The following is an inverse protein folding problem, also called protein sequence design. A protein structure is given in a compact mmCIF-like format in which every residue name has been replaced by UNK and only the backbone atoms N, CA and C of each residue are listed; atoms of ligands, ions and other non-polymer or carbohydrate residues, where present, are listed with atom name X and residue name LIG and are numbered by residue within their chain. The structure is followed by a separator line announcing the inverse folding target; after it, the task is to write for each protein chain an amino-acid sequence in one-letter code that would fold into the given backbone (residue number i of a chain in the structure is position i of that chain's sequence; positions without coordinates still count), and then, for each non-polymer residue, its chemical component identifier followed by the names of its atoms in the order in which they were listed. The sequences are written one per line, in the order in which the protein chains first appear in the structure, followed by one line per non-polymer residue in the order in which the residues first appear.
data_IF_970541835159
#
_entry.id   IF_970541835159
#
_cell.length_a   1.000
_cell.length_b   1.000
_cell.length_c   1.000
_cell.angle_alpha   90.00
_cell.angle_beta   90.00
_cell.angle_gamma   90.00
#
_symmetry.space_group_name_H-M   'P 1'
#
loop_
_entity.id
_entity.type
_entity.pdbx_description
1 polymer ?
#
# COMPACT_ATOMS: atom_id res chain seq x y z
N UNK A 1 -10.15 13.32 2.88
CA UNK A 1 -9.58 13.94 3.46
C UNK A 1 -8.27 14.34 3.76
N UNK A 2 -7.64 14.50 2.30
CA UNK A 2 -6.43 15.12 2.24
C UNK A 2 -5.71 16.72 2.89
N UNK A 3 -5.30 16.52 3.26
CA UNK A 3 -4.18 17.71 4.16
C UNK A 3 -2.71 17.35 3.83
N UNK A 4 -1.64 18.29 3.49
CA UNK A 4 -0.55 18.40 3.00
C UNK A 4 0.66 18.39 4.88
N UNK A 5 -0.01 18.28 5.64
CA UNK A 5 0.91 18.42 6.88
C UNK A 5 0.48 16.60 7.46
N UNK A 6 0.05 16.18 6.73
CA UNK A 6 -0.19 14.59 7.15
C UNK A 6 0.15 13.59 6.14
N UNK A 7 0.62 12.20 6.81
CA UNK A 7 1.06 11.44 5.78
C UNK A 7 0.10 11.08 4.75
N UNK A 8 0.04 10.42 3.40
CA UNK A 8 -0.48 10.41 2.45
C UNK A 8 -1.34 9.11 3.31
N UNK A 9 -3.09 9.93 2.96
CA UNK A 9 -3.90 9.02 3.13
C UNK A 9 -4.03 9.12 4.79
N UNK A 10 -3.68 9.81 5.74
CA UNK A 10 -3.94 9.85 7.09
C UNK A 10 -5.40 11.17 6.88
N UNK A 11 -6.50 10.94 7.80
CA UNK A 11 -7.39 11.78 7.72
C UNK A 11 -7.73 12.95 9.11
N UNK A 12 -8.47 13.07 9.74
CA UNK A 12 -7.79 14.25 10.62
C UNK A 12 -8.73 13.79 11.56
N UNK A 13 -9.91 12.43 10.94
CA UNK A 13 -10.72 11.93 12.35
C UNK A 13 -10.02 10.59 12.44
N UNK A 14 -8.59 10.65 12.32
CA UNK A 14 -7.77 9.32 12.35
C UNK A 14 -7.42 8.02 11.62
N UNK A 15 -8.82 8.09 10.51
CA UNK A 15 -9.07 6.98 9.96
C UNK A 15 -7.82 6.95 8.67
N UNK A 16 -7.40 6.27 8.03
CA UNK A 16 -6.28 6.36 6.90
C UNK A 16 -7.78 5.60 5.47
N UNK A 17 -7.38 6.33 4.45
CA UNK A 17 -8.22 5.93 3.22
C UNK A 17 -6.96 5.68 2.24
N UNK A 18 -7.12 4.63 0.98
CA UNK A 18 -6.78 4.81 -0.59
C UNK A 18 -6.69 6.29 -0.86
N UNK A 19 -5.26 6.00 -0.84
CA UNK A 19 -4.80 7.66 -1.67
C UNK A 19 -3.48 7.50 -2.10
N UNK A 20 -2.78 6.44 -2.87
CA UNK A 20 -1.75 6.08 -3.87
C UNK A 20 -2.71 5.37 -5.33
N UNK A 21 -1.63 5.94 -6.12
CA UNK A 21 -1.86 5.37 -7.57
C UNK A 21 -0.36 5.80 -8.55
N UNK A 22 -0.81 4.71 -9.53
CA UNK A 22 0.40 4.28 -10.47
C UNK A 22 0.08 5.49 -11.53
N UNK A 23 1.51 6.24 -11.52
CA UNK A 23 1.46 6.98 -13.33
C UNK A 23 2.58 6.93 -13.80
N UNK A 24 2.26 7.31 -15.28
CA UNK A 24 3.38 7.44 -16.33
C UNK A 24 3.54 8.25 -16.83
N UNK A 25 4.38 8.50 -17.56
CA UNK A 25 4.93 9.47 -18.17
C UNK A 25 5.76 9.78 -19.09
N UNK A 26 6.03 10.07 -20.50
CA UNK A 26 6.91 9.74 -21.10
C UNK A 26 7.21 10.70 -21.48
N UNK A 27 9.30 10.84 -22.45
CA UNK A 27 9.57 12.30 -22.40
C UNK A 27 11.19 11.87 -23.26
N UNK A 28 11.48 13.21 -24.18
CA UNK A 28 13.12 13.28 -24.45
C UNK A 28 14.05 13.45 -23.13
N UNK A 29 14.75 12.81 -23.13
CA UNK A 29 15.97 13.16 -21.88
C UNK A 29 17.45 14.57 -22.77
N UNK A 30 16.78 14.43 -23.86
CA UNK A 30 17.54 15.74 -24.78
C UNK A 30 16.83 17.33 -24.41
N UNK A 31 15.84 17.20 -24.23
CA UNK A 31 14.59 18.20 -23.78
C UNK A 31 14.36 18.73 -22.93
N UNK A 32 14.19 17.16 -22.21
CA UNK A 32 13.92 17.64 -20.46
C UNK A 32 11.90 18.03 -20.55
N UNK A 33 11.57 17.50 -21.63
CA UNK A 33 9.96 17.97 -21.97
C UNK A 33 9.36 16.27 -21.90
N UNK A 34 8.14 16.51 -20.62
CA UNK A 34 8.00 14.84 -20.55
C UNK A 34 5.96 15.67 -20.87
N UNK A 35 5.57 14.57 -21.47
CA UNK A 35 4.06 13.89 -22.12
C UNK A 35 3.22 14.63 -20.30
N UNK A 36 2.19 14.63 -20.46
CA UNK A 36 1.25 14.92 -19.05
C UNK A 36 1.15 13.00 -18.80
N UNK A 37 1.17 13.12 -17.30
CA UNK A 37 1.08 11.80 -16.93
C UNK A 37 -0.16 11.13 -17.10
N UNK A 38 -0.07 9.80 -17.15
CA UNK A 38 -1.51 8.81 -17.33
C UNK A 38 -1.45 7.87 -15.97
N UNK A 39 -2.42 7.92 -15.69
CA UNK A 39 -2.72 6.77 -14.60
C UNK A 39 -2.84 5.42 -14.98
N UNK A 40 -1.80 4.70 -14.61
CA UNK A 40 -1.83 3.27 -15.08
C UNK A 40 -2.42 2.53 -13.67
N UNK A 41 -2.81 2.87 -13.03
CA UNK A 41 -3.68 1.71 -11.32
C UNK A 41 -4.41 2.17 -12.00
N UNK A 42 -5.71 0.69 -11.81
CA UNK A 42 -7.15 1.26 -11.77
C UNK A 42 -7.69 1.18 -10.52
N UNK A 43 -6.97 0.74 -9.79
CA UNK A 43 -7.41 1.21 -7.86
C UNK A 43 -6.79 2.16 -7.33
N UNK A 44 -7.57 2.73 -6.84
CA UNK A 44 -6.44 3.53 -5.51
C UNK A 44 -6.27 2.96 -4.50
N UNK A 45 -5.07 3.02 -3.92
CA UNK A 45 -4.68 1.72 -2.50
C UNK A 45 -4.08 2.86 -1.65
N UNK A 46 -4.59 1.99 -0.27
CA UNK A 46 -4.14 2.26 1.02
C UNK A 46 -2.66 2.47 1.50
N UNK A 47 -1.57 2.89 1.44
CA UNK A 47 -0.31 2.72 1.81
C UNK A 47 -0.22 2.56 3.06
N UNK A 48 -1.06 2.77 3.99
CA UNK A 48 -1.33 3.21 5.57
C UNK A 48 -1.13 1.08 6.32
N UNK A 49 -1.40 0.28 5.33
CA UNK A 49 -1.83 -0.87 5.89
C UNK A 49 -0.85 -1.33 6.58
N UNK A 50 -0.71 -1.87 8.44
CA UNK A 50 0.36 -2.23 8.98
C UNK A 50 0.20 -3.18 8.80
N UNK A 51 1.43 -3.87 7.72
CA UNK A 51 1.96 -5.34 7.63
C UNK A 51 2.85 -5.61 8.79
N UNK A 52 4.10 -5.12 9.25
CA UNK A 52 5.18 -5.12 9.74
C UNK A 52 5.30 -4.26 10.91
N UNK A 53 6.35 -5.12 11.69
CA UNK A 53 6.49 -4.45 13.17
C UNK A 53 5.74 -5.36 14.37
N UNK A 54 4.72 -6.58 13.81
CA UNK A 54 4.20 -7.18 14.63
C UNK A 54 2.93 -6.75 14.12
N UNK A 55 2.71 -6.24 12.99
CA UNK A 55 1.58 -5.39 12.79
C UNK A 55 1.06 -3.59 13.16
N UNK A 56 1.92 -2.67 13.35
CA UNK A 56 1.75 -1.92 14.19
C UNK A 56 2.39 -0.81 13.20
N UNK A 57 2.53 -1.29 11.68
CA UNK A 57 3.51 -0.56 10.97
C UNK A 57 3.70 -0.59 9.62
N UNK A 58 2.69 0.70 9.15
CA UNK A 58 2.78 0.15 7.89
C UNK A 58 3.81 0.20 7.10
N UNK A 59 3.52 -0.40 6.01
CA UNK A 59 4.69 -0.70 4.85
C UNK A 59 4.08 -0.65 3.49
N UNK A 60 5.07 0.43 2.29
CA UNK A 60 4.79 0.25 1.01
C UNK A 60 5.71 -0.37 0.03
N UNK A 61 5.71 -1.97 0.26
CA UNK A 61 6.74 -2.35 -0.91
C UNK A 61 7.33 -1.51 -1.78
N UNK A 62 8.59 -1.66 -2.05
CA UNK A 62 9.45 -0.53 -2.59
C UNK A 62 9.55 -0.68 -4.20
N UNK A 63 8.44 -1.46 -4.89
CA UNK A 63 8.84 -2.18 -6.30
C UNK A 63 8.24 -0.68 -7.30
N UNK A 64 9.15 -0.25 -7.92
CA UNK A 64 8.82 -0.19 -8.79
C UNK A 64 9.80 0.29 -9.87
N UNK A 65 9.31 -0.57 -11.09
CA UNK A 65 9.74 -0.71 -12.17
C UNK A 65 9.52 -0.56 -14.08
N UNK A 66 10.35 -0.26 -14.90
CA UNK A 66 9.83 -0.03 -16.23
C UNK A 66 10.81 -0.72 -16.99
N UNK A 67 10.75 -1.21 -17.86
CA UNK A 67 11.21 -2.24 -18.64
C UNK A 67 10.82 -1.44 -20.48
N UNK A 68 11.31 -1.61 -21.15
CA UNK A 68 11.55 -0.38 -22.67
C UNK A 68 12.55 -1.33 -23.83
N UNK A 69 11.74 -1.84 -24.71
CA UNK A 69 12.51 -2.43 -25.93
C UNK A 69 11.20 -1.65 -27.31
N UNK A 70 12.23 -0.63 -28.18
CA UNK A 70 12.18 -0.31 -29.08
C UNK A 70 10.40 0.45 -28.62
N UNK A 71 9.46 0.39 -29.31
CA UNK A 71 8.59 1.31 -29.22
C UNK A 71 7.73 0.78 -28.12
N UNK A 72 8.28 -0.37 -27.16
CA UNK A 72 7.49 -0.56 -26.07
C UNK A 72 7.61 -0.72 -25.12
N UNK A 73 6.69 -0.41 -23.70
CA UNK A 73 7.06 0.06 -22.32
C UNK A 73 6.21 -1.07 -21.49
N UNK A 74 6.81 -1.34 -20.58
CA UNK A 74 5.85 -2.00 -19.48
C UNK A 74 6.17 -1.70 -17.92
N UNK A 75 5.57 -0.96 -17.16
CA UNK A 75 6.06 -0.56 -15.73
C UNK A 75 5.08 -1.61 -14.90
N UNK A 76 5.78 -2.18 -13.87
CA UNK A 76 5.37 -2.82 -12.58
C UNK A 76 5.56 -1.77 -11.34
N UNK A 77 4.29 -2.16 -10.30
CA UNK A 77 4.43 -1.27 -9.28
C UNK A 77 3.72 -2.01 -7.99
N UNK A 78 3.84 -1.86 -6.62
CA UNK A 78 3.15 -2.61 -5.63
C UNK A 78 2.19 -2.36 -5.15
N UNK A 79 1.25 -2.79 -5.57
CA UNK A 79 -0.53 -2.44 -5.10
C UNK A 79 -0.86 -2.99 -3.78
N UNK A 80 -1.57 -2.65 -3.17
CA UNK A 80 -2.27 -2.87 -1.76
C UNK A 80 -3.59 -3.60 -2.48
N UNK A 81 -4.21 -3.15 -3.13
CA UNK A 81 -5.61 -3.23 -3.49
C UNK A 81 -6.46 -4.83 -2.87
N UNK A 82 -5.09 -5.91 -2.75
CA UNK A 82 -5.92 -6.99 -2.40
C UNK A 82 -5.72 -7.65 -0.88
N UNK A 83 -4.89 -6.42 -0.64
CA UNK A 83 -5.16 -6.27 1.39
C UNK A 83 -6.44 -6.90 2.08
N UNK A 84 -6.24 -7.87 3.00
CA UNK A 84 -7.33 -8.24 3.19
C UNK A 84 -7.26 -7.77 4.76
N UNK A 85 -8.34 -6.65 5.30
CA UNK A 85 -8.38 -6.02 6.07
C UNK A 85 -8.78 -6.72 7.51
N UNK A 86 -8.64 -6.72 8.79
CA UNK A 86 -8.58 -7.20 9.89
C UNK A 86 -8.53 -6.67 11.30
N UNK A 87 -8.43 -7.30 12.37
CA UNK A 87 -8.64 -6.42 13.58
C UNK A 87 -6.96 -6.45 14.28
N UNK A 88 -6.81 -5.62 15.18
CA UNK A 88 -5.93 -5.80 15.95
C UNK A 88 -5.97 -5.97 17.77
N UNK A 89 -5.92 -7.26 17.75
CA UNK A 89 -6.17 -7.37 19.62
C UNK A 89 -5.78 -6.39 20.45
N UNK A 90 -4.78 -5.38 20.04
CA UNK A 90 -4.13 -4.24 20.94
C UNK A 90 -5.22 -3.63 21.14
N UNK A 91 -6.10 -3.07 20.18
CA UNK A 91 -7.35 -2.44 20.13
C UNK A 91 -8.19 -2.14 21.05
N UNK A 92 -8.19 -3.25 21.92
CA UNK A 92 -9.31 -3.61 22.46
C UNK A 92 -9.25 -2.41 24.13
N UNK A 93 -9.55 -1.21 23.50
CA UNK A 93 -10.53 -0.37 24.72
C UNK A 93 -9.29 1.32 23.66
N UNK A 94 -8.53 1.37 23.10
CA UNK A 94 -7.79 2.10 22.83
C UNK A 94 -8.17 2.70 20.73
N UNK A 95 -9.12 3.33 20.94
CA UNK A 95 -9.44 3.55 19.41
C UNK A 95 -8.81 4.16 18.22
N UNK A 96 -8.03 3.46 17.33
CA UNK A 96 -7.29 4.12 16.24
C UNK A 96 -8.54 3.34 14.92
N UNK A 97 -9.16 2.52 15.04
CA UNK A 97 -10.09 1.56 14.24
C UNK A 97 -9.77 2.15 12.88
N UNK A 98 -8.52 2.78 12.66
CA UNK A 98 -8.02 3.94 11.32
C UNK A 98 -7.94 3.40 10.42
N UNK A 99 -9.05 1.67 10.28
CA UNK A 99 -8.76 1.02 8.97
C UNK A 99 -7.66 1.04 7.99
N UNK A 100 -6.41 0.43 9.04
CA UNK A 100 -5.55 -0.05 8.19
C UNK A 100 -4.75 -1.26 8.89
N UNK A 101 -5.90 -1.52 9.90
CA UNK A 101 -5.62 -3.31 10.08
C UNK A 101 -5.31 -4.26 9.66
N UNK A 102 -4.56 -5.35 9.04
CA UNK A 102 -4.22 -6.32 8.54
C UNK A 102 -5.11 -7.36 9.06
N UNK A 103 -5.79 -8.44 7.83
CA UNK A 103 -5.78 -10.04 8.66
C UNK A 103 -5.02 -11.00 9.52
N UNK A 104 -4.47 -11.50 10.15
CA UNK A 104 -3.65 -12.38 11.10
C UNK A 104 -4.21 -13.15 11.80
N UNK A 105 -3.67 -14.42 11.63
CA UNK A 105 -3.98 -15.83 12.55
C UNK A 105 -2.91 -16.01 13.69
N UNK A 106 -2.62 -14.69 14.35
CA UNK A 106 -2.13 -14.51 15.00
C UNK A 106 -2.54 -14.52 16.97
N UNK A 107 -2.54 -14.73 17.63
CA UNK A 107 -2.93 -14.98 19.56
C UNK A 107 -2.58 -13.99 20.13
N UNK A 108 -2.65 -13.63 20.42
CA UNK A 108 -1.94 -12.23 21.93
C UNK A 108 -1.99 -12.98 22.68
N UNK A 109 -0.82 -13.34 23.78
CA UNK A 109 -1.02 -13.88 25.01
C UNK A 109 -1.01 -13.23 25.98
N UNK A 110 -1.35 -13.68 27.17
CA UNK A 110 -1.30 -12.90 28.64
C UNK A 110 0.09 -12.06 29.03
N UNK A 111 1.04 -12.28 28.49
CA UNK A 111 1.99 -11.61 28.20
C UNK A 111 2.05 -10.58 27.27
N UNK A 112 1.49 -10.09 26.51
CA UNK A 112 1.23 -9.54 25.48
C UNK A 112 2.15 -9.26 24.05
N UNK A 113 2.93 -10.75 24.57
CA UNK A 113 3.54 -11.55 22.72
C UNK A 113 2.47 -12.40 22.00
N UNK A 114 2.74 -12.10 20.93
CA UNK A 114 1.85 -12.87 19.84
C UNK A 114 2.22 -14.37 19.51
N UNK A 115 1.79 -14.92 19.55
CA UNK A 115 1.96 -16.11 18.34
C UNK A 115 2.35 -16.21 17.07
N UNK A 116 3.24 -17.23 16.26
CA UNK A 116 3.20 -17.25 15.22
C UNK A 116 2.31 -17.02 14.01
N UNK A 117 2.13 -16.52 13.34
CA UNK A 117 1.41 -16.34 11.81
C UNK A 117 0.72 -17.66 11.55
N UNK A 118 -0.73 -18.40 11.86
CA UNK A 118 -0.84 -19.49 11.48
C UNK A 118 -1.79 -19.01 10.06
N UNK A 119 -1.55 -18.32 9.37
CA UNK A 119 -2.22 -17.42 7.70
C UNK A 119 -2.19 -16.41 7.36
N UNK A 120 -0.06 -16.67 6.84
CA UNK A 120 0.74 -15.29 6.57
C UNK A 120 0.11 -15.24 5.31
N UNK A 121 -0.55 -16.25 3.90
CA UNK A 121 -1.38 -16.11 3.13
C UNK A 121 -2.33 -16.02 2.67
N UNK A 122 -3.50 -15.52 3.78
CA UNK A 122 -4.58 -15.04 3.78
C UNK A 122 -4.83 -13.60 3.68
N UNK A 123 -4.00 -12.87 2.93
CA UNK A 123 -4.40 -11.39 2.64
C UNK A 123 -3.63 -10.54 3.14
N UNK A 124 -3.58 -10.93 4.53
CA UNK A 124 -2.78 -9.50 5.40
C UNK A 124 -1.31 -8.98 5.16
N UNK A 125 -1.02 -9.58 4.33
CA UNK A 125 0.66 -9.41 4.22
C UNK A 125 0.62 -9.17 2.56
N UNK A 126 -0.20 -9.22 1.73
CA UNK A 126 0.04 -9.08 0.55
C UNK A 126 0.66 -7.48 0.47
N UNK A 127 1.68 -7.77 -0.94
CA UNK A 127 2.05 -7.03 -1.35
C UNK A 127 2.54 -7.26 -2.97
N UNK A 128 0.94 -7.29 -3.31
CA UNK A 128 1.15 -7.66 -4.80
C UNK A 128 1.74 -6.73 -5.84
N UNK A 129 2.43 -7.31 -7.14
CA UNK A 129 3.10 -6.52 -7.90
C UNK A 129 2.08 -6.37 -9.23
N UNK A 130 1.63 -5.15 -9.62
CA UNK A 130 1.10 -4.93 -10.50
C UNK A 130 1.28 -4.71 -12.13
N UNK A 131 0.54 -4.30 -13.18
CA UNK A 131 1.68 -3.65 -14.18
C UNK A 131 0.30 -3.40 -15.45
N UNK A 132 1.13 -2.41 -15.97
CA UNK A 132 0.85 -2.00 -17.56
C UNK A 132 1.41 -1.62 -18.35
N UNK A 133 0.86 -1.18 -19.72
CA UNK A 133 2.00 -0.57 -20.88
C UNK A 133 1.64 0.93 -20.29
N UNK A 134 3.10 1.43 -20.34
CA UNK A 134 3.41 3.06 -20.29
C UNK A 134 3.79 3.73 -21.62
N UNK A 135 3.26 4.67 -21.42
CA UNK A 135 3.44 5.90 -22.51
C UNK A 135 5.27 6.01 -23.07
#
# INVERSE_FOLDING_TARGET
CYSPQRPLGNCADRSTVPSLDAFAASGSTATLSWSSASRLSEVTSNPNWEQFGGRTSPFGGDYLYISSVGTFSYGVWTDWRDVVAGSDPREGGDSDADSADVHQCRTQNPDGSFTIDTCPYAGGLDQNIYGDVTP
#
